data_IF_369369615641
#
_entry.id   IF_369369615641
#
_cell.length_a   1.000
_cell.length_b   1.000
_cell.length_c   1.000
_cell.angle_alpha   90.00
_cell.angle_beta   90.00
_cell.angle_gamma   90.00
#
_symmetry.space_group_name_H-M   'P 1'
#
loop_
_entity.id
_entity.type
_entity.pdbx_description
1 polymer ?
#
# COMPACT_ATOMS: atom_id res chain seq x y z
N UNK A 1 -10.65 -12.93 -11.11
CA UNK A 1 -10.32 -11.65 -12.73
C UNK A 1 -8.53 -12.59 -12.89
N UNK A 2 -8.62 -12.46 -14.22
CA UNK A 2 -6.91 -12.58 -14.25
C UNK A 2 -6.34 -11.36 -14.39
N UNK A 3 -5.99 -11.05 -13.17
CA UNK A 3 -5.00 -10.46 -13.31
C UNK A 3 -3.61 -10.13 -14.02
N UNK A 4 -3.04 -9.65 -14.90
CA UNK A 4 -2.10 -9.89 -15.32
C UNK A 4 -0.75 -10.51 -14.62
N UNK A 5 -0.43 -11.90 -14.69
CA UNK A 5 0.88 -11.80 -13.96
C UNK A 5 1.74 -11.58 -14.65
N UNK A 6 2.76 -10.58 -13.99
CA UNK A 6 3.52 -9.83 -14.61
C UNK A 6 4.88 -10.85 -15.41
N UNK A 7 5.11 -10.58 -16.41
CA UNK A 7 6.22 -11.61 -16.73
C UNK A 7 7.48 -11.19 -17.27
N UNK A 8 7.83 -9.91 -16.31
CA UNK A 8 9.30 -9.28 -16.54
C UNK A 8 9.44 -8.98 -15.19
N UNK A 9 9.18 -9.82 -14.50
CA UNK A 9 10.07 -9.24 -12.82
C UNK A 9 10.88 -10.56 -12.42
N UNK A 10 11.95 -9.45 -11.82
CA UNK A 10 13.01 -10.20 -11.85
C UNK A 10 12.96 -11.03 -10.29
N UNK A 11 13.55 -12.47 -10.65
CA UNK A 11 13.82 -13.31 -9.93
C UNK A 11 14.26 -12.84 -8.45
N UNK A 12 13.33 -12.86 -7.79
CA UNK A 12 13.42 -11.78 -6.11
C UNK A 12 13.40 -12.94 -4.86
N UNK A 13 13.14 -14.33 -5.37
CA UNK A 13 13.76 -15.63 -4.46
C UNK A 13 14.55 -15.79 -3.79
N UNK A 14 15.87 -15.70 -4.30
CA UNK A 14 16.96 -15.64 -3.39
C UNK A 14 17.98 -14.43 -3.06
N UNK A 15 16.92 -13.64 -2.63
CA UNK A 15 17.49 -12.12 -1.79
C UNK A 15 17.34 -12.36 -0.55
N UNK A 16 18.29 -12.25 -0.13
CA UNK A 16 18.61 -11.69 1.90
C UNK A 16 17.99 -10.62 1.67
N UNK A 17 16.61 -10.48 2.32
CA UNK A 17 15.88 -9.39 2.80
C UNK A 17 16.33 -8.87 4.49
N UNK A 18 17.57 -9.41 4.85
CA UNK A 18 17.63 -9.20 6.33
C UNK A 18 18.85 -8.09 6.38
N UNK A 19 17.99 -6.96 5.87
CA UNK A 19 18.62 -5.31 6.14
C UNK A 19 17.50 -4.13 6.56
N UNK A 20 18.22 -3.10 7.16
CA UNK A 20 17.63 -1.88 7.91
C UNK A 20 16.78 -1.67 6.77
N UNK A 21 15.35 -1.46 6.40
CA UNK A 21 14.82 -0.59 5.53
C UNK A 21 14.24 0.56 6.09
N UNK A 22 13.97 1.39 5.07
CA UNK A 22 13.65 2.70 5.50
C UNK A 22 12.25 3.05 4.32
N UNK A 23 11.06 2.76 4.67
CA UNK A 23 9.82 3.07 4.20
C UNK A 23 10.09 4.40 3.70
N UNK A 24 10.46 4.80 2.33
CA UNK A 24 9.89 6.17 2.50
C UNK A 24 8.81 6.73 1.70
N UNK A 25 7.87 5.97 1.73
CA UNK A 25 6.65 6.45 1.36
C UNK A 25 5.22 5.38 1.47
N UNK A 26 4.14 5.78 2.55
CA UNK A 26 3.09 4.82 2.99
C UNK A 26 1.92 6.13 3.20
N UNK A 27 1.09 5.69 2.90
CA UNK A 27 -0.66 5.89 3.65
C UNK A 27 -1.16 5.64 4.12
N UNK A 28 -1.55 6.25 5.48
CA UNK A 28 -2.69 5.52 6.62
C UNK A 28 -4.10 6.24 6.02
N UNK A 29 -4.75 5.60 6.39
CA UNK A 29 -6.34 5.97 6.02
C UNK A 29 -7.30 5.57 7.42
N UNK A 30 -8.16 7.05 7.80
CA UNK A 30 -9.47 6.60 8.73
C UNK A 30 -10.57 7.18 8.30
N UNK A 31 -10.82 6.48 7.48
CA UNK A 31 -12.55 7.07 6.67
C UNK A 31 -13.64 7.25 7.51
N UNK A 32 -13.55 6.75 8.96
CA UNK A 32 -14.39 7.28 9.87
C UNK A 32 -14.00 8.53 10.58
N UNK A 33 -12.90 8.79 10.20
CA UNK A 33 -12.69 10.28 11.43
C UNK A 33 -12.47 11.14 10.09
N UNK A 34 -11.78 11.27 8.73
CA UNK A 34 -11.66 12.04 7.68
C UNK A 34 -12.29 11.61 6.24
N UNK A 35 -12.61 12.94 5.75
CA UNK A 35 -13.57 12.36 4.39
C UNK A 35 -12.38 12.84 3.68
N UNK A 36 -12.14 11.90 2.35
CA UNK A 36 -11.44 11.56 1.33
C UNK A 36 -11.75 11.62 -0.19
N UNK A 37 -12.36 12.82 0.10
CA UNK A 37 -13.28 12.61 -1.52
C UNK A 37 -12.64 11.60 -2.53
N UNK A 38 -11.29 11.63 -3.40
CA UNK A 38 -10.85 10.56 -4.42
C UNK A 38 -11.04 9.32 -3.93
N UNK A 39 -11.37 8.81 -2.98
CA UNK A 39 -11.05 7.40 -1.78
C UNK A 39 -12.48 6.93 -1.62
N UNK A 40 -13.47 8.01 -1.24
CA UNK A 40 -14.73 7.61 -0.58
C UNK A 40 -15.94 8.04 -1.74
N UNK A 41 -15.67 8.74 -2.33
CA UNK A 41 -17.00 9.37 -3.60
C UNK A 41 -16.93 8.14 -4.55
N UNK A 42 -17.63 8.65 -5.40
CA UNK A 42 -17.94 7.93 -6.89
C UNK A 42 -16.46 7.39 -7.37
N UNK A 43 -16.50 5.67 -7.77
CA UNK A 43 -15.36 5.43 -8.04
C UNK A 43 -14.70 6.36 -9.60
N UNK A 44 -13.67 6.97 -9.33
CA UNK A 44 -13.25 7.68 -10.41
C UNK A 44 -12.45 6.50 -12.03
N UNK A 45 -13.63 6.49 -13.01
CA UNK A 45 -13.55 5.56 -13.69
C UNK A 45 -11.95 5.50 -14.71
N UNK A 46 -11.70 6.75 -14.68
CA UNK A 46 -10.61 6.74 -15.33
C UNK A 46 -8.85 6.86 -14.51
N UNK A 47 -9.38 6.52 -12.74
CA UNK A 47 -8.32 6.27 -12.15
C UNK A 47 -7.09 5.77 -12.71
N UNK A 48 -6.09 6.70 -12.71
CA UNK A 48 -4.66 6.67 -13.33
C UNK A 48 -3.97 4.96 -12.82
N UNK A 49 -3.83 4.62 -11.72
CA UNK A 49 -3.76 3.26 -11.19
C UNK A 49 -4.71 1.94 -11.74
N UNK A 50 -5.82 2.30 -12.13
CA UNK A 50 -6.85 0.97 -12.37
C UNK A 50 -7.92 1.13 -11.04
N UNK A 51 -8.23 0.07 -11.15
CA UNK A 51 -9.55 -0.59 -10.39
C UNK A 51 -8.75 -0.44 -8.62
N UNK A 52 -9.47 0.83 -7.95
CA UNK A 52 -9.11 0.77 -6.60
C UNK A 52 -9.38 0.55 -5.27
N UNK A 53 -10.54 -0.15 -5.43
CA UNK A 53 -11.72 -0.90 -4.24
C UNK A 53 -11.61 -1.50 -3.58
N UNK A 54 -10.27 -2.02 -3.64
CA UNK A 54 -9.59 -2.41 -2.62
C UNK A 54 -8.68 -1.63 -1.94
N UNK A 55 -8.54 -0.28 -1.77
CA UNK A 55 -8.05 1.31 -1.16
C UNK A 55 -9.32 1.38 -0.68
N UNK A 56 -9.87 1.30 -0.46
CA UNK A 56 -11.37 1.96 -0.19
C UNK A 56 -11.88 1.39 1.36
N UNK A 57 -10.83 1.64 2.51
CA UNK A 57 -11.04 0.74 3.61
C UNK A 57 -10.40 1.78 4.86
N UNK A 58 -10.26 1.60 6.09
CA UNK A 58 -9.53 1.96 6.51
C UNK A 58 -8.02 1.53 6.90
N UNK A 59 -6.85 2.24 7.00
CA UNK A 59 -5.82 1.66 7.07
C UNK A 59 -4.74 2.05 8.17
N UNK A 60 -4.88 1.49 9.29
CA UNK A 60 -4.09 2.26 10.15
C UNK A 60 -2.75 1.93 10.22
N UNK A 61 -2.01 2.27 11.62
CA UNK A 61 -0.37 2.39 11.98
C UNK A 61 -0.29 0.65 12.40
N UNK A 62 -1.49 0.09 13.53
CA UNK A 62 -1.93 -1.29 13.56
C UNK A 62 -1.91 -2.13 12.50
N UNK A 63 -2.18 -2.16 10.81
CA UNK A 63 -2.44 -2.57 9.89
C UNK A 63 -1.09 -2.76 8.85
N UNK A 64 -0.65 -1.39 8.92
CA UNK A 64 0.99 -1.31 8.51
C UNK A 64 2.24 -1.81 9.24
N UNK A 65 2.02 -2.12 10.26
CA UNK A 65 2.68 -2.81 11.58
C UNK A 65 2.40 -4.11 11.27
N UNK A 66 1.38 -4.71 11.00
CA UNK A 66 0.94 -6.07 10.75
C UNK A 66 1.85 -6.85 9.23
N UNK A 67 1.47 -5.86 8.22
CA UNK A 67 1.41 -6.08 7.00
C UNK A 67 3.40 -6.29 6.90
N UNK A 68 4.00 -5.38 7.84
CA UNK A 68 5.46 -5.12 7.24
C UNK A 68 6.04 -5.97 8.60
N UNK A 69 5.19 -6.51 9.17
CA UNK A 69 6.47 -7.75 10.35
C UNK A 69 7.19 -8.42 10.10
N UNK A 70 7.08 -8.94 8.64
CA UNK A 70 8.46 -9.78 8.37
C UNK A 70 9.40 -8.95 7.80
N UNK A 71 9.57 -7.52 7.90
CA UNK A 71 10.53 -6.76 7.53
C UNK A 71 11.22 -5.89 8.51
N UNK A 72 12.35 -6.14 8.24
CA UNK A 72 13.64 -4.75 9.20
C UNK A 72 12.93 -3.64 8.80
N UNK A 73 11.66 -3.16 9.00
CA UNK A 73 11.54 -0.89 8.69
C UNK A 73 11.76 -0.28 10.10
N UNK A 74 13.11 0.28 9.90
CA UNK A 74 13.42 0.93 11.19
C UNK A 74 13.05 2.31 10.73
N UNK A 75 12.69 2.92 9.85
CA UNK A 75 12.04 4.53 9.51
C UNK A 75 10.98 4.28 8.63
N UNK A 76 10.23 5.10 8.48
CA UNK A 76 8.97 5.34 7.60
C UNK A 76 8.58 7.03 7.31
N UNK A 77 8.57 7.28 6.39
CA UNK A 77 7.37 8.49 5.85
C UNK A 77 6.41 8.11 5.56
N UNK A 78 5.16 9.02 6.53
CA UNK A 78 3.59 9.11 6.21
C UNK A 78 4.05 10.05 5.71
N UNK A 79 2.78 10.08 4.06
CA UNK A 79 2.07 11.33 3.25
C UNK A 79 0.59 10.93 3.07
N UNK A 80 0.43 12.50 2.86
CA UNK A 80 -1.22 12.58 2.83
C UNK A 80 -1.23 12.78 0.92
#
# INVERSE_FOLDING_TARGET
MNLSKPVNLPDFSGLDLNFDIVDSHHHLFDLQAIYYPWLTDHPEKHFLLGHYDGLKRDYSVTDYRADTGDLSVVQTVHVE
#
